data_IF_913204844056
#
_entry.id   IF_913204844056
#
_cell.length_a   1.000
_cell.length_b   1.000
_cell.length_c   1.000
_cell.angle_alpha   90.00
_cell.angle_beta   90.00
_cell.angle_gamma   90.00
#
_symmetry.space_group_name_H-M   'P 1'
#
loop_
_entity.id
_entity.type
_entity.pdbx_description
1 polymer ?
#
# COMPACT_ATOMS: atom_id res chain seq x y z
N UNK A 1 27.59 -12.60 -8.81
CA UNK A 1 26.76 -11.14 -8.08
C UNK A 1 25.33 -11.57 -8.06
N UNK A 2 24.72 -11.52 -6.56
CA UNK A 2 23.40 -11.23 -6.65
C UNK A 2 22.79 -9.66 -6.71
N UNK A 3 22.30 -9.31 -8.03
CA UNK A 3 21.71 -8.06 -8.31
C UNK A 3 20.54 -8.12 -6.92
N UNK A 4 20.74 -6.49 -6.81
CA UNK A 4 19.81 -6.77 -5.26
C UNK A 4 18.59 -6.95 -5.65
N UNK A 5 17.13 -7.04 -4.38
CA UNK A 5 15.76 -7.12 -5.27
C UNK A 5 15.09 -5.72 -5.82
N UNK A 6 14.65 -5.91 -6.68
CA UNK A 6 13.98 -4.86 -7.63
C UNK A 6 12.77 -4.04 -6.80
N UNK A 7 12.53 -2.31 -6.79
CA UNK A 7 12.65 -1.80 -5.35
C UNK A 7 12.95 -1.95 -4.02
N UNK A 8 13.84 -2.57 -3.99
CA UNK A 8 14.87 -2.25 -2.73
C UNK A 8 15.38 -0.97 -2.65
N UNK A 9 15.94 -0.33 -1.71
CA UNK A 9 16.82 0.91 -1.64
C UNK A 9 18.44 0.36 -2.70
N UNK A 10 18.34 -0.76 -2.95
CA UNK A 10 20.12 -1.11 -3.29
C UNK A 10 20.10 -0.85 -4.79
N UNK A 11 18.08 -1.42 -4.94
CA UNK A 11 18.16 -1.53 -6.10
C UNK A 11 17.17 -0.80 -6.81
N UNK A 12 16.31 0.16 -6.88
CA UNK A 12 15.30 1.31 -6.94
C UNK A 12 14.31 1.00 -8.29
N UNK A 13 13.05 0.72 -8.04
CA UNK A 13 12.33 1.07 -9.37
C UNK A 13 12.55 2.04 -9.91
N UNK A 14 12.05 2.57 -11.64
CA UNK A 14 11.78 3.38 -12.36
C UNK A 14 10.30 4.19 -11.62
N UNK A 15 9.97 3.41 -11.01
CA UNK A 15 8.85 4.45 -10.44
C UNK A 15 8.77 4.53 -8.86
N UNK A 16 10.36 4.19 -7.94
CA UNK A 16 10.42 4.55 -6.80
C UNK A 16 9.99 6.05 -6.65
N UNK A 17 8.99 6.25 -5.45
CA UNK A 17 8.43 7.36 -5.23
C UNK A 17 9.17 8.49 -4.01
N UNK A 18 10.07 7.84 -2.98
CA UNK A 18 10.62 8.34 -2.50
C UNK A 18 11.25 9.49 -2.73
N UNK A 19 12.23 9.83 -4.18
CA UNK A 19 13.11 10.90 -4.35
C UNK A 19 11.90 11.83 -4.81
N UNK A 20 10.95 11.70 -5.31
CA UNK A 20 9.48 12.06 -5.61
C UNK A 20 8.41 13.00 -4.80
N UNK A 21 8.50 12.64 -3.46
CA UNK A 21 7.65 12.70 -2.52
C UNK A 21 8.13 14.52 -2.19
N UNK A 22 6.61 14.99 -1.92
CA UNK A 22 6.71 16.01 -1.29
C UNK A 22 7.02 16.24 0.45
N UNK A 23 8.05 17.06 0.53
CA UNK A 23 8.49 17.36 2.27
C UNK A 23 7.16 17.32 3.17
N UNK A 24 5.83 17.71 2.63
CA UNK A 24 4.69 17.42 3.71
C UNK A 24 3.37 16.47 3.19
N UNK A 25 3.71 15.49 2.24
CA UNK A 25 3.10 14.47 1.28
C UNK A 25 3.07 13.13 2.61
N UNK A 26 1.69 12.34 2.82
CA UNK A 26 1.90 11.42 3.31
C UNK A 26 1.68 10.21 3.00
N UNK A 27 2.91 9.39 3.58
CA UNK A 27 2.97 8.07 2.80
C UNK A 27 2.82 6.79 3.92
N UNK A 28 2.33 5.89 3.17
CA UNK A 28 2.40 4.54 3.94
C UNK A 28 3.41 3.26 3.46
N UNK A 29 4.28 2.70 4.15
CA UNK A 29 5.01 1.64 3.60
C UNK A 29 4.32 0.44 4.32
N UNK A 30 4.33 -0.66 3.24
CA UNK A 30 4.33 -1.99 3.39
C UNK A 30 5.58 -2.93 3.17
N UNK A 31 6.15 -3.08 4.27
CA UNK A 31 7.29 -3.67 4.03
C UNK A 31 7.45 -4.91 3.42
N UNK A 32 8.29 -5.20 2.53
CA UNK A 32 8.28 -6.80 2.67
C UNK A 32 8.17 -8.00 3.15
N UNK A 33 8.60 -7.66 4.50
CA UNK A 33 8.77 -8.34 5.43
C UNK A 33 7.03 -9.01 5.85
N UNK A 34 6.06 -7.93 5.96
CA UNK A 34 4.78 -8.53 5.99
C UNK A 34 4.31 -9.30 4.97
N UNK A 35 3.81 -10.56 5.24
CA UNK A 35 3.52 -11.86 4.62
C UNK A 35 2.03 -11.31 3.69
N UNK A 36 1.56 -10.13 3.70
CA UNK A 36 0.32 -10.14 3.00
C UNK A 36 0.80 -8.64 1.68
N UNK A 37 1.94 -8.43 1.67
CA UNK A 37 2.62 -7.57 1.12
C UNK A 37 2.56 -6.87 -0.51
N UNK A 38 2.57 -8.51 -1.04
CA UNK A 38 2.65 -9.34 -2.25
C UNK A 38 1.36 -8.97 -2.91
N UNK A 39 0.58 -9.86 -2.06
CA UNK A 39 -0.75 -9.71 -2.71
C UNK A 39 -1.52 -8.71 -2.53
N UNK A 40 -1.22 -7.61 -1.86
CA UNK A 40 -1.87 -5.90 -1.39
C UNK A 40 -0.93 -5.52 -3.18
N UNK A 41 0.47 -5.57 -3.10
CA UNK A 41 0.82 -5.17 -5.06
C UNK A 41 0.25 -5.69 -5.75
N UNK A 42 -0.47 -6.80 -5.57
CA UNK A 42 -0.78 -7.49 -6.69
C UNK A 42 -1.98 -6.81 -7.10
N UNK A 43 -3.36 -7.11 -5.59
CA UNK A 43 -4.47 -6.42 -5.82
C UNK A 43 -4.54 -4.61 -6.33
N UNK A 44 -3.33 -4.17 -5.78
CA UNK A 44 -3.43 -2.54 -6.65
C UNK A 44 -3.20 -2.67 -7.92
N UNK A 45 -2.19 -3.47 -8.03
CA UNK A 45 -2.01 -3.45 -9.58
C UNK A 45 -3.46 -3.88 -10.78
N UNK A 46 -3.92 -4.85 -10.17
CA UNK A 46 -5.37 -5.37 -10.59
C UNK A 46 -6.57 -4.87 -10.80
N UNK A 47 -6.27 -3.76 -9.61
CA UNK A 47 -7.37 -2.79 -9.77
C UNK A 47 -7.11 -1.66 -10.88
N UNK A 48 -5.71 -0.56 -11.06
CA UNK A 48 -5.40 -0.16 -11.77
C UNK A 48 -5.54 -0.61 -13.00
N UNK A 49 -5.38 -2.13 -13.53
CA UNK A 49 -5.75 -2.76 -15.05
C UNK A 49 -7.33 -2.54 -15.39
N UNK A 50 -7.76 -2.41 -14.26
CA UNK A 50 -9.50 -2.40 -14.97
C UNK A 50 -9.68 -4.07 -14.26
N UNK A 51 -8.98 -4.86 -14.02
CA UNK A 51 -9.05 -6.86 -14.14
C UNK A 51 -10.06 -6.96 -12.67
N UNK A 52 -11.53 -6.83 -12.34
CA UNK A 52 -12.06 -6.77 -11.38
C UNK A 52 -12.26 -8.40 -10.96
N UNK A 53 -12.12 -9.19 -11.84
CA UNK A 53 -12.22 -10.66 -11.59
C UNK A 53 -11.09 -10.81 -10.61
N UNK A 54 -9.59 -10.80 -11.27
CA UNK A 54 -8.60 -11.36 -10.68
C UNK A 54 -8.35 -10.26 -9.44
N UNK A 55 -8.75 -9.08 -9.53
CA UNK A 55 -8.88 -8.31 -7.91
C UNK A 55 -9.83 -9.07 -6.84
N UNK A 56 -11.33 -9.57 -7.00
CA UNK A 56 -11.91 -9.66 -6.66
C UNK A 56 -10.87 -11.50 -5.78
N UNK A 57 -10.34 -12.19 -6.95
CA UNK A 57 -9.59 -13.44 -6.02
C UNK A 57 -8.97 -13.17 -5.22
N UNK A 58 -7.81 -12.08 -5.66
CA UNK A 58 -6.59 -12.04 -4.76
C UNK A 58 -7.56 -11.19 -3.71
N UNK A 59 -8.63 -10.46 -3.76
CA UNK A 59 -8.77 -10.25 -2.20
C UNK A 59 -9.38 -11.52 -1.39
N UNK A 60 -9.92 -12.64 -2.01
CA UNK A 60 -10.58 -13.57 -1.00
C UNK A 60 -9.63 -14.32 -0.97
N UNK A 61 -7.74 -14.57 -1.20
CA UNK A 61 -6.82 -14.70 -1.01
C UNK A 61 -5.81 -14.23 0.19
N UNK A 62 -6.44 -12.79 0.14
CA UNK A 62 -5.72 -12.26 1.21
C UNK A 62 -6.61 -12.41 1.93
N UNK A 63 -8.26 -12.93 2.63
CA UNK A 63 -8.86 -12.85 3.34
C UNK A 63 -8.54 -14.45 4.06
N UNK A 64 -8.33 -15.24 3.17
CA UNK A 64 -8.02 -16.61 3.43
C UNK A 64 -6.18 -17.03 3.95
N UNK A 65 -5.57 -15.86 3.64
CA UNK A 65 -4.24 -15.94 4.84
C UNK A 65 -4.45 -14.72 6.10
N UNK A 66 -5.56 -14.34 6.20
CA UNK A 66 -5.75 -13.93 7.38
C UNK A 66 -6.58 -14.35 8.58
N UNK A 67 -7.20 -15.26 7.96
CA UNK A 67 -8.09 -16.32 8.67
C UNK A 67 -7.55 -17.14 9.11
N UNK A 68 -6.45 -17.39 9.84
CA UNK A 68 -6.07 -18.27 10.38
C UNK A 68 -4.98 -17.72 11.72
N UNK A 69 -5.18 -16.42 11.69
CA UNK A 69 -4.77 -15.57 12.78
C UNK A 69 -6.06 -14.66 13.59
N UNK A 70 -5.64 -14.96 14.65
CA UNK A 70 -7.23 -14.18 15.36
C UNK A 70 -7.29 -12.28 15.03
N UNK A 71 -8.40 -11.38 14.85
CA UNK A 71 -8.28 -10.40 14.28
C UNK A 71 -7.37 -9.23 15.51
N UNK A 72 -6.24 -8.73 14.78
CA UNK A 72 -6.19 -7.73 15.79
C UNK A 72 -6.30 -6.99 16.78
N UNK A 73 -6.60 -6.46 18.11
CA UNK A 73 -7.66 -6.02 18.60
C UNK A 73 -7.74 -4.57 17.82
N UNK A 74 -8.97 -4.14 17.13
CA UNK A 74 -9.17 -2.66 16.24
C UNK A 74 -8.46 -1.73 17.18
N UNK A 75 -8.20 -1.59 18.78
CA UNK A 75 -7.71 -0.43 19.82
C UNK A 75 -6.21 -0.37 19.86
N UNK A 76 -5.56 -1.44 18.37
CA UNK A 76 -4.19 -1.22 18.92
C UNK A 76 -3.71 -0.31 18.02
N UNK A 77 -2.56 0.36 19.05
CA UNK A 77 -1.54 1.36 18.46
C UNK A 77 -1.29 0.98 16.65
N UNK A 78 -1.08 0.79 16.56
CA UNK A 78 -0.42 0.02 15.06
C UNK A 78 -2.06 0.70 13.72
N UNK A 79 -3.10 0.13 14.27
CA UNK A 79 -4.14 0.69 13.36
C UNK A 79 -3.96 1.37 13.75
N UNK A 80 -4.43 2.24 14.74
CA UNK A 80 -4.84 4.05 14.80
C UNK A 80 -4.13 4.85 14.33
N UNK A 81 -3.09 4.23 13.83
CA UNK A 81 -1.90 5.04 13.22
C UNK A 81 -1.85 5.21 11.90
N UNK A 82 -2.05 3.87 11.33
CA UNK A 82 -2.65 3.46 10.22
C UNK A 82 -3.81 3.92 9.37
N UNK A 83 -5.40 4.01 10.22
CA UNK A 83 -6.24 5.04 10.05
C UNK A 83 -5.91 6.46 10.13
N UNK A 84 -4.80 6.66 10.93
CA UNK A 84 -4.93 8.36 10.90
C UNK A 84 -3.50 8.64 9.34
N UNK A 85 -2.96 8.26 9.41
CA UNK A 85 -2.15 8.46 8.21
C UNK A 85 -3.32 8.13 7.01
N UNK A 86 -4.09 7.10 6.70
CA UNK A 86 -5.04 6.85 5.76
C UNK A 86 -6.14 8.35 5.45
N UNK A 87 -6.09 9.14 6.59
CA UNK A 87 -7.14 10.58 6.30
C UNK A 87 -6.58 11.54 6.26
N UNK A 88 -5.22 11.20 6.45
CA UNK A 88 -4.03 12.45 6.36
C UNK A 88 -3.84 12.83 5.05
N UNK A 89 -3.65 11.37 3.92
CA UNK A 89 -3.48 11.05 2.80
C UNK A 89 -4.82 12.20 2.12
N UNK A 90 -5.99 11.42 2.29
CA UNK A 90 -7.36 11.99 1.99
C UNK A 90 -7.01 13.28 1.94
N UNK A 91 -7.29 13.93 3.07
CA UNK A 91 -7.48 15.72 3.71
C UNK A 91 -5.74 16.36 2.84
N UNK A 92 -4.64 15.86 2.36
CA UNK A 92 -3.75 16.34 1.85
C UNK A 92 -4.21 15.93 0.35
N UNK A 93 -4.36 15.37 -0.25
CA UNK A 93 -4.76 15.26 -1.99
C UNK A 93 -5.76 15.80 -2.14
N UNK A 94 -6.98 16.09 -0.97
CA UNK A 94 -8.29 17.04 -1.76
C UNK A 94 -7.82 18.73 -1.45
N UNK A 95 -6.52 18.86 -0.55
CA UNK A 95 -6.55 20.55 -0.52
C UNK A 95 -5.18 20.61 -1.63
N UNK A 96 -4.52 19.42 -2.45
CA UNK A 96 -4.11 20.27 -3.47
C UNK A 96 -4.16 19.38 -4.74
N UNK A 97 -5.58 19.34 -5.07
CA UNK A 97 -6.22 18.91 -6.11
C UNK A 97 -6.65 20.62 -6.86
N UNK A 98 -5.60 20.61 -8.02
CA UNK A 98 -6.31 21.47 -8.87
C UNK A 98 -7.63 21.87 -8.76
N UNK A 99 -8.13 22.81 -8.69
CA UNK A 99 -9.91 23.23 -9.07
C UNK A 99 -9.65 22.94 -10.60
N UNK A 100 -10.69 21.63 -10.54
CA UNK A 100 -11.11 21.47 -12.26
C UNK A 100 -12.01 22.81 -12.29
N UNK A 101 -11.50 23.80 -13.63
CA UNK A 101 -12.07 25.07 -14.22
C UNK A 101 -12.68 24.50 -15.61
#
# INVERSE_FOLDING_TARGET
>A
MTNAPVGSKANPSEFDVMPRLADDEPYFVIRANDPLSSALVELHAYIGAGQAGAAHNMLADIMALTSAKAPRPASSPKYRETFAISLAMEQWRNAHRPEES
#
